data_IF_702948557156
#
_entry.id   IF_702948557156
#
_cell.length_a   1.000
_cell.length_b   1.000
_cell.length_c   1.000
_cell.angle_alpha   90.00
_cell.angle_beta   90.00
_cell.angle_gamma   90.00
#
_symmetry.space_group_name_H-M   'P 1'
#
loop_
_entity.id
_entity.type
_entity.pdbx_description
1 polymer ?
#
# COMPACT_ATOMS: atom_id res chain seq x y z
N UNK A 1 1.02 18.78 14.11
CA UNK A 1 -0.66 18.94 13.98
C UNK A 1 -1.03 17.29 14.30
N UNK A 2 -1.60 16.99 15.49
CA UNK A 2 -1.79 15.24 15.81
C UNK A 2 -3.26 15.02 14.95
N UNK A 3 -2.75 14.02 13.23
CA UNK A 3 -3.74 13.62 13.00
C UNK A 3 -4.89 12.68 13.35
N UNK A 4 -5.53 12.42 13.53
CA UNK A 4 -6.53 11.18 14.59
C UNK A 4 -5.90 10.19 13.79
N UNK A 5 -5.15 8.69 14.40
CA UNK A 5 -5.16 7.98 14.72
C UNK A 5 -6.32 6.85 14.76
N UNK A 6 -7.53 7.32 15.16
CA UNK A 6 -8.68 6.77 15.75
C UNK A 6 -9.84 6.48 14.86
N UNK A 7 -9.27 6.73 13.62
CA UNK A 7 -10.02 6.21 12.44
C UNK A 7 -9.56 4.82 11.36
N UNK A 8 -8.38 4.53 11.52
CA UNK A 8 -8.15 3.50 11.08
C UNK A 8 -8.17 2.01 11.55
N UNK A 9 -9.03 2.20 12.51
CA UNK A 9 -9.59 0.54 12.65
C UNK A 9 -10.77 0.12 12.39
N UNK A 10 -11.36 0.69 11.67
CA UNK A 10 -12.82 0.36 11.19
C UNK A 10 -12.82 -0.32 9.74
N UNK A 11 -11.35 -0.28 9.31
CA UNK A 11 -11.18 -0.96 7.73
C UNK A 11 -9.99 -1.57 7.61
N UNK A 12 -10.23 -2.66 8.61
CA UNK A 12 -10.18 -4.08 7.90
C UNK A 12 -10.90 -4.57 6.76
N UNK A 13 -11.49 -3.65 6.11
CA UNK A 13 -11.79 -3.70 4.67
C UNK A 13 -10.98 -4.81 4.01
N UNK A 14 -11.22 -5.81 3.82
CA UNK A 14 -11.43 -7.15 3.04
C UNK A 14 -10.23 -6.39 1.71
N UNK A 15 -9.10 -6.35 1.87
CA UNK A 15 -8.26 -5.98 0.64
C UNK A 15 -8.81 -6.21 -0.76
N UNK A 16 -8.61 -7.98 -0.53
CA UNK A 16 -9.14 -8.87 -1.55
C UNK A 16 -11.07 -8.13 -2.34
N UNK A 17 -11.65 -8.04 -1.40
CA UNK A 17 -12.81 -7.67 -1.81
C UNK A 17 -13.36 -6.15 -2.58
N UNK A 18 -12.47 -5.34 -1.78
CA UNK A 18 -11.93 -3.89 -2.73
C UNK A 18 -11.44 -4.10 -3.78
N UNK A 19 -10.69 -5.09 -4.23
CA UNK A 19 -9.89 -5.50 -5.47
C UNK A 19 -11.11 -5.92 -6.11
N UNK A 20 -11.51 -6.58 -5.62
CA UNK A 20 -12.85 -7.41 -6.59
C UNK A 20 -13.43 -5.98 -7.12
N UNK A 21 -14.17 -5.41 -6.24
CA UNK A 21 -15.25 -4.03 -6.31
C UNK A 21 -14.44 -2.95 -7.32
N UNK A 22 -13.30 -2.71 -6.90
CA UNK A 22 -12.72 -1.82 -8.02
C UNK A 22 -12.05 -2.14 -9.24
N UNK A 23 -12.34 -3.59 -10.04
CA UNK A 23 -12.11 -4.48 -10.73
C UNK A 23 -13.62 -4.35 -11.69
N UNK A 24 -14.31 -4.47 -11.20
CA UNK A 24 -15.42 -4.89 -11.25
C UNK A 24 -16.46 -2.99 -11.65
N UNK A 25 -15.98 -1.66 -10.76
CA UNK A 25 -15.89 -0.72 -10.79
C UNK A 25 -15.12 0.32 -10.54
N UNK A 26 -14.07 1.09 -11.27
CA UNK A 26 -13.18 1.60 -10.84
C UNK A 26 -13.70 3.01 -10.41
N UNK A 27 -14.49 3.94 -11.46
CA UNK A 27 -14.53 4.93 -11.24
C UNK A 27 -15.14 5.17 -9.92
N UNK A 28 -16.62 3.84 -9.40
CA UNK A 28 -16.74 4.56 -7.96
C UNK A 28 -16.20 4.40 -7.15
N UNK A 29 -15.56 3.24 -6.74
CA UNK A 29 -14.24 3.10 -5.37
C UNK A 29 -13.06 3.43 -5.65
N UNK A 30 -12.53 4.95 -6.64
CA UNK A 30 -11.54 5.68 -6.47
C UNK A 30 -10.95 6.06 -5.35
N UNK A 31 -12.24 6.89 -4.80
CA UNK A 31 -11.78 7.22 -3.24
C UNK A 31 -11.73 6.10 -2.25
N UNK A 32 -11.84 5.02 -2.35
CA UNK A 32 -11.65 3.44 -1.56
C UNK A 32 -10.16 4.17 -1.44
N UNK A 33 -9.96 3.40 -3.09
CA UNK A 33 -8.37 3.40 -3.54
C UNK A 33 -7.71 4.32 -2.88
N UNK A 34 -7.83 5.82 -2.99
CA UNK A 34 -7.36 7.03 -2.78
C UNK A 34 -6.70 6.84 -0.74
N UNK A 35 -8.02 6.30 -0.39
CA UNK A 35 -7.74 6.70 1.05
C UNK A 35 -6.92 4.99 1.61
N UNK A 36 -6.38 4.27 0.78
CA UNK A 36 -5.97 3.04 1.11
C UNK A 36 -4.22 3.90 0.78
N UNK A 37 -4.53 4.33 -0.48
CA UNK A 37 -2.99 4.67 -1.26
C UNK A 37 -2.58 5.68 0.61
N UNK A 38 -3.28 6.61 0.87
CA UNK A 38 -2.69 7.25 1.93
C UNK A 38 -2.05 6.51 2.98
N UNK A 39 -3.25 5.66 3.79
CA UNK A 39 -2.33 4.92 4.29
C UNK A 39 -1.10 4.22 3.91
N UNK A 40 -0.95 3.64 2.53
CA UNK A 40 0.79 3.07 2.05
C UNK A 40 1.47 4.42 2.17
N UNK A 41 1.32 5.29 1.97
CA UNK A 41 2.10 6.30 2.21
C UNK A 41 2.53 7.35 3.54
N UNK A 42 1.73 7.23 4.44
CA UNK A 42 2.24 7.13 5.97
C UNK A 42 2.19 6.21 6.34
N UNK A 43 2.28 5.01 5.98
CA UNK A 43 3.57 3.83 6.86
C UNK A 43 4.77 3.75 5.89
N UNK A 44 4.83 3.82 4.46
CA UNK A 44 5.69 4.08 3.60
C UNK A 44 6.93 5.66 4.39
N UNK A 45 6.33 6.61 4.34
CA UNK A 45 7.19 7.77 5.34
C UNK A 45 7.31 7.81 6.76
N UNK A 46 6.68 6.56 7.31
CA UNK A 46 7.31 6.55 8.68
C UNK A 46 8.53 5.12 8.60
N UNK A 47 8.64 4.53 7.83
CA UNK A 47 8.94 3.15 7.65
C UNK A 47 10.40 3.80 7.06
N UNK A 48 10.47 5.08 6.03
CA UNK A 48 11.86 5.51 5.67
C UNK A 48 12.47 6.08 6.87
N UNK A 49 11.40 6.85 7.62
CA UNK A 49 11.92 8.11 8.78
C UNK A 49 12.39 7.18 9.70
N UNK A 50 11.87 5.83 10.07
CA UNK A 50 11.99 4.87 11.43
C UNK A 50 11.75 3.36 11.07
N UNK A 51 12.65 3.09 10.57
CA UNK A 51 12.78 1.04 10.37
C UNK A 51 12.56 0.44 11.27
N UNK A 52 13.37 0.75 12.17
CA UNK A 52 14.05 0.13 13.47
C UNK A 52 12.38 0.18 14.44
N UNK A 53 11.78 1.26 14.19
CA UNK A 53 10.32 0.98 15.13
C UNK A 53 8.89 1.18 14.28
N UNK A 54 8.93 0.21 13.18
CA UNK A 54 7.72 -0.16 12.73
C UNK A 54 7.69 -1.59 13.16
N UNK A 55 6.92 -1.63 14.04
CA UNK A 55 6.68 -3.58 14.39
C UNK A 55 6.30 -3.82 13.13
N UNK A 56 6.70 -5.72 14.03
CA UNK A 56 5.81 -6.87 12.65
C UNK A 56 4.74 -6.59 11.70
N UNK A 57 3.69 -5.89 12.58
CA UNK A 57 2.39 -5.81 12.57
C UNK A 57 2.13 -4.18 11.47
N UNK A 58 3.21 -3.54 11.49
CA UNK A 58 3.14 -2.04 10.74
C UNK A 58 3.49 -2.49 8.99
N UNK A 59 4.87 -3.57 9.18
CA UNK A 59 5.40 -4.16 7.67
C UNK A 59 4.26 -5.22 6.84
N UNK A 60 3.91 -6.14 8.07
CA UNK A 60 2.45 -6.77 7.37
C UNK A 60 1.64 -5.93 6.51
N UNK A 61 0.82 -4.94 7.40
CA UNK A 61 -0.06 -3.91 6.91
C UNK A 61 0.84 -3.14 5.72
N UNK A 62 1.97 -3.07 5.51
CA UNK A 62 2.85 -1.91 4.74
C UNK A 62 2.89 -3.07 3.41
N UNK A 63 2.86 -4.50 3.41
CA UNK A 63 2.71 -5.72 2.57
C UNK A 63 1.61 -5.77 1.72
N UNK A 64 0.49 -5.98 2.55
CA UNK A 64 -0.65 -6.26 1.98
C UNK A 64 -1.25 -4.85 1.30
N UNK A 65 -0.65 -3.74 1.50
CA UNK A 65 -1.42 -2.35 1.07
C UNK A 65 -0.40 -2.74 -0.37
N UNK A 66 0.92 -2.97 -0.45
CA UNK A 66 1.45 -2.90 -1.74
C UNK A 66 1.04 -4.08 -2.53
N UNK A 67 0.51 -5.29 -2.05
CA UNK A 67 -0.58 -6.38 -3.18
C UNK A 67 -1.43 -5.53 -3.58
N UNK A 68 -2.21 -5.00 -3.12
CA UNK A 68 -4.01 -4.81 -2.88
C UNK A 68 -3.27 -3.90 -4.31
N UNK A 69 -2.40 -2.72 -4.26
CA UNK A 69 -2.32 -1.65 -4.91
C UNK A 69 -1.92 -2.66 -6.24
N UNK A 70 -0.83 -3.41 -6.40
CA UNK A 70 -0.23 -3.40 -7.34
C UNK A 70 -1.04 -4.66 -8.15
N UNK A 71 -2.17 -5.09 -7.08
CA UNK A 71 -3.45 -5.81 -8.13
C UNK A 71 -4.70 -4.55 -9.06
N UNK A 72 -4.73 -3.57 -8.18
CA UNK A 72 -5.60 -2.56 -8.88
C UNK A 72 -4.60 -1.84 -9.71
N UNK A 73 -3.44 -1.13 -10.32
CA UNK A 73 -2.10 -0.70 -10.62
C UNK A 73 -3.16 -0.28 -11.95
N UNK A 74 -3.53 -1.18 -12.99
CA UNK A 74 -4.29 -0.85 -14.11
C UNK A 74 -5.32 -1.01 -14.37
N UNK A 75 -5.99 -0.47 -12.92
CA UNK A 75 -6.95 0.23 -13.26
C UNK A 75 -6.84 1.64 -12.82
N UNK A 76 -6.05 2.44 -12.20
CA UNK A 76 -5.47 3.55 -11.52
C UNK A 76 -4.27 4.09 -12.51
N UNK A 77 -3.46 4.21 -13.36
CA UNK A 77 -2.18 3.98 -13.94
C UNK A 77 -2.10 5.68 -13.75
N UNK A 78 -2.93 6.89 -13.49
CA UNK A 78 -2.85 7.97 -13.42
C UNK A 78 -2.28 8.08 -11.92
N UNK A 79 -2.26 7.11 -11.28
CA UNK A 79 -2.54 7.60 -9.78
C UNK A 79 -1.17 6.52 -9.30
N UNK A 80 -0.73 5.78 -9.75
CA UNK A 80 0.21 4.84 -9.28
C UNK A 80 1.43 5.08 -10.10
N UNK A 81 1.84 6.18 -10.87
CA UNK A 81 2.70 6.34 -11.76
C UNK A 81 4.15 6.26 -10.78
N UNK A 82 4.04 7.06 -9.74
CA UNK A 82 4.86 6.76 -8.18
C UNK A 82 5.07 5.94 -7.56
N UNK A 83 4.26 5.08 -7.60
CA UNK A 83 4.18 3.77 -6.73
C UNK A 83 4.75 2.74 -7.50
N UNK A 84 5.28 2.96 -8.69
CA UNK A 84 6.73 1.83 -9.04
C UNK A 84 7.60 2.42 -9.13
N UNK A 85 8.46 3.61 -8.47
CA UNK A 85 9.73 4.44 -8.45
C UNK A 85 9.83 4.23 -6.90
N UNK A 86 8.51 4.42 -5.84
CA UNK A 86 8.91 4.10 -4.59
C UNK A 86 8.87 2.86 -4.19
N UNK A 87 8.55 1.86 -4.95
CA UNK A 87 8.63 0.48 -5.29
C UNK A 87 9.73 -0.36 -5.14
N UNK A 88 10.32 0.39 -6.11
CA UNK A 88 12.10 0.80 -6.68
C UNK A 88 12.80 0.93 -5.52
N UNK A 89 12.22 1.89 -4.61
CA UNK A 89 13.56 2.24 -3.84
C UNK A 89 13.05 1.75 -2.44
N UNK A 90 11.99 1.45 -2.02
CA UNK A 90 11.97 0.40 -1.16
C UNK A 90 12.85 -1.02 -1.26
N UNK A 91 12.55 -1.74 -2.31
CA UNK A 91 13.22 -2.75 -2.78
C UNK A 91 14.83 -2.53 -2.68
N UNK A 92 15.25 -1.62 -3.20
CA UNK A 92 16.66 -1.11 -2.97
C UNK A 92 17.10 -0.78 -1.16
N UNK A 93 16.33 -0.62 -0.64
CA UNK A 93 16.66 -0.57 0.83
C UNK A 93 15.87 -1.52 1.75
N UNK A 94 15.11 -2.43 1.34
CA UNK A 94 15.33 -3.77 1.94
C UNK A 94 15.00 -4.91 1.23
N UNK A 95 15.76 -5.14 -0.13
CA UNK A 95 16.24 -6.40 -0.38
C UNK A 95 16.17 -7.42 -0.05
N UNK A 96 16.81 -7.41 1.82
CA UNK A 96 16.56 -8.96 2.20
C UNK A 96 15.54 -9.45 3.08
N UNK A 97 14.19 -8.09 2.81
CA UNK A 97 13.27 -9.27 3.91
C UNK A 97 11.97 -8.74 2.75
N UNK A 98 12.30 -8.04 1.34
CA UNK A 98 11.16 -8.04 0.89
C UNK A 98 11.06 -9.50 -0.24
N UNK A 99 10.82 -10.90 0.60
CA UNK A 99 11.09 -11.86 -0.43
C UNK A 99 10.84 -11.87 -2.08
N UNK A 100 11.86 -13.02 -2.60
CA UNK A 100 12.15 -12.95 -4.26
C UNK A 100 10.42 -13.38 -4.80
N UNK A 101 8.97 -13.41 -4.27
CA UNK A 101 8.14 -13.28 -5.18
C UNK A 101 7.69 -11.67 -5.81
N UNK A 102 8.23 -10.85 -4.66
CA UNK A 102 7.75 -9.15 -5.26
C UNK A 102 8.59 -8.94 -6.52
N UNK A 103 9.86 -9.47 -6.81
CA UNK A 103 10.46 -9.56 -8.05
C UNK A 103 9.88 -10.27 -9.08
N UNK A 104 9.78 -11.46 -8.78
CA UNK A 104 9.10 -12.08 -10.27
C UNK A 104 7.79 -11.58 -10.70
N UNK A 105 7.39 -10.47 -10.32
CA UNK A 105 5.97 -9.74 -10.11
C UNK A 105 5.90 -8.70 -10.97
N UNK A 106 7.14 -8.19 -11.03
CA UNK A 106 7.80 -6.70 -11.49
C UNK A 106 8.36 -6.87 -13.21
#
# INVERSE_FOLDING_TARGET
>A
MKRKLGALEKVDADLPNLQHKIRNDPSSYQDDFVNQYSQYSSLYELFLSSPTTTDDTGLVRLRDLIDFVSHVADCYPSITTAFASDLTRLLELHHATLEAELRDKI
#
